data_IF_875376997893
#
_entry.id   IF_875376997893
#
_cell.length_a   1.000
_cell.length_b   1.000
_cell.length_c   1.000
_cell.angle_alpha   90.00
_cell.angle_beta   90.00
_cell.angle_gamma   90.00
#
_symmetry.space_group_name_H-M   'P 1'
#
loop_
_entity.id
_entity.type
_entity.pdbx_description
1 polymer ?
#
# COMPACT_ATOMS: atom_id res chain seq x y z
N UNK A 1 8.74 16.83 2.71
CA UNK A 1 8.01 15.87 3.16
C UNK A 1 8.25 15.13 3.12
N UNK A 2 8.53 13.71 4.34
CA UNK A 2 9.10 12.92 4.02
C UNK A 2 8.37 11.46 2.87
N UNK A 3 9.16 10.90 2.40
CA UNK A 3 9.09 10.02 1.57
C UNK A 3 7.58 8.78 2.21
N UNK A 4 6.83 8.23 1.61
CA UNK A 4 5.52 7.47 2.06
C UNK A 4 6.58 6.08 2.68
N UNK A 5 7.34 5.65 1.58
CA UNK A 5 8.13 4.57 2.04
C UNK A 5 8.88 4.44 3.45
N UNK A 6 9.37 5.80 3.73
CA UNK A 6 10.12 6.17 5.17
C UNK A 6 8.94 6.30 6.13
N UNK A 7 7.68 6.30 5.91
CA UNK A 7 6.60 6.79 6.77
C UNK A 7 6.78 5.51 7.18
N UNK A 8 6.31 4.87 6.27
CA UNK A 8 6.09 3.22 6.33
C UNK A 8 6.95 2.29 7.01
N UNK A 9 8.66 2.51 6.81
CA UNK A 9 9.66 2.32 7.54
C UNK A 9 9.74 2.16 8.99
N UNK A 10 9.24 3.37 9.08
CA UNK A 10 9.55 3.98 10.47
C UNK A 10 8.56 3.08 11.24
N UNK A 11 7.04 3.36 10.91
CA UNK A 11 5.92 2.61 11.36
C UNK A 11 6.43 1.18 11.87
N UNK A 12 7.15 0.40 10.99
CA UNK A 12 7.50 -0.69 11.14
C UNK A 12 8.81 -1.37 12.29
N UNK A 13 9.36 -0.62 12.10
CA UNK A 13 10.22 -0.20 13.32
C UNK A 13 9.77 0.48 14.93
N UNK A 14 8.95 1.24 14.85
CA UNK A 14 7.96 1.36 15.87
C UNK A 14 7.21 0.79 16.32
N UNK A 15 6.45 -0.68 15.58
CA UNK A 15 5.62 -1.90 15.87
C UNK A 15 6.59 -2.93 16.44
N UNK A 16 8.07 -3.15 15.99
CA UNK A 16 8.76 -4.30 16.23
C UNK A 16 9.83 -4.09 17.26
N UNK A 17 10.21 -2.55 17.79
CA UNK A 17 10.35 -2.46 18.74
C UNK A 17 9.29 -2.15 20.10
N UNK A 18 8.42 -2.23 19.87
CA UNK A 18 7.43 -2.30 21.19
C UNK A 18 6.49 -0.75 21.70
N UNK A 19 7.92 0.24 20.64
CA UNK A 19 7.16 1.61 21.16
C UNK A 19 5.75 1.89 20.50
N UNK A 20 5.14 0.90 19.55
CA UNK A 20 3.36 0.70 19.07
C UNK A 20 2.93 -0.70 19.61
N UNK A 21 2.21 -0.67 20.68
CA UNK A 21 1.80 -1.98 20.98
C UNK A 21 0.99 -2.50 19.41
N UNK A 22 1.46 -3.98 19.60
CA UNK A 22 0.40 -4.49 18.38
C UNK A 22 0.25 -5.97 18.63
N UNK A 23 -0.82 -6.70 17.56
CA UNK A 23 -0.70 -7.88 17.74
C UNK A 23 0.39 -8.76 16.86
N UNK A 24 -0.05 -10.15 17.27
CA UNK A 24 1.67 -10.87 16.86
C UNK A 24 1.28 -11.08 15.67
N UNK A 25 0.62 -11.20 14.60
CA UNK A 25 0.27 -10.92 13.26
C UNK A 25 1.03 -9.37 12.69
N UNK A 26 0.72 -8.37 12.97
CA UNK A 26 0.86 -7.15 12.62
C UNK A 26 2.62 -7.43 13.04
N UNK A 27 3.38 -7.55 14.26
CA UNK A 27 4.71 -7.15 14.24
C UNK A 27 5.41 -8.08 13.95
N UNK A 28 4.83 -9.31 13.53
CA UNK A 28 5.73 -10.46 12.52
C UNK A 28 5.61 -9.87 10.71
N UNK A 29 4.11 -8.83 10.29
CA UNK A 29 4.19 -8.39 9.15
C UNK A 29 5.46 -7.23 8.84
N UNK A 30 5.17 -6.45 10.24
CA UNK A 30 6.56 -5.13 10.22
C UNK A 30 8.23 -5.85 9.95
N UNK A 31 8.17 -7.19 10.64
CA UNK A 31 9.55 -7.57 11.16
C UNK A 31 9.68 -8.40 9.60
N UNK A 32 8.85 -9.40 8.98
CA UNK A 32 8.79 -9.42 7.76
C UNK A 32 9.51 -8.65 6.49
N UNK A 33 8.76 -7.14 6.44
CA UNK A 33 9.13 -6.01 5.55
C UNK A 33 10.80 -5.15 6.11
N UNK A 34 11.28 -5.61 7.47
CA UNK A 34 12.39 -5.29 7.56
C UNK A 34 13.35 -5.73 7.22
N UNK A 35 12.94 -7.61 7.46
CA UNK A 35 13.92 -8.56 7.32
C UNK A 35 14.36 -8.31 5.48
N UNK A 36 13.17 -8.29 4.70
CA UNK A 36 12.87 -8.36 3.27
C UNK A 36 13.78 -7.41 2.44
N UNK A 37 13.26 -6.27 3.35
CA UNK A 37 14.87 -4.75 2.97
C UNK A 37 16.21 -4.88 3.07
N UNK A 38 16.34 -5.66 3.69
CA UNK A 38 17.85 -6.52 3.50
C UNK A 38 17.96 -7.50 2.84
N UNK A 39 17.48 -8.82 2.80
CA UNK A 39 17.29 -9.66 1.74
C UNK A 39 17.05 -8.91 0.22
N UNK A 40 16.80 -8.00 -0.11
CA UNK A 40 16.98 -7.67 -1.47
C UNK A 40 18.78 -7.59 -1.87
N UNK A 41 19.50 -7.20 -1.26
CA UNK A 41 20.99 -7.30 -1.54
C UNK A 41 21.37 -8.98 -1.68
N UNK A 42 20.50 -10.04 -1.47
CA UNK A 42 20.63 -10.97 -1.27
C UNK A 42 20.29 -11.55 -3.10
N UNK A 43 21.93 -12.19 -3.75
CA UNK A 43 21.41 -12.51 -5.66
C UNK A 43 20.10 -13.28 -5.73
N UNK A 44 19.86 -13.99 -4.86
CA UNK A 44 18.89 -15.37 -4.77
C UNK A 44 17.31 -14.78 -4.53
N UNK A 45 17.33 -13.19 -4.22
CA UNK A 45 15.95 -12.94 -4.15
C UNK A 45 15.87 -12.29 -5.07
N UNK A 46 14.39 -12.51 -5.80
CA UNK A 46 13.84 -11.67 -6.88
C UNK A 46 12.91 -10.71 -7.17
N UNK A 47 13.23 -9.99 -5.72
CA UNK A 47 11.93 -8.68 -5.64
C UNK A 47 12.97 -7.62 -4.98
N UNK A 48 12.52 -6.41 -5.61
CA UNK A 48 13.14 -4.91 -5.31
C UNK A 48 12.32 -4.64 -4.72
N UNK A 49 12.42 -3.30 -3.59
CA UNK A 49 12.21 -2.91 -3.11
C UNK A 49 11.59 -1.26 -3.52
N UNK A 50 10.58 -0.57 -4.28
CA UNK A 50 10.08 0.33 -4.77
C UNK A 50 11.41 0.93 -5.85
N UNK A 51 11.39 0.55 -6.69
CA UNK A 51 12.76 0.57 -7.66
C UNK A 51 12.00 1.82 -8.39
N UNK A 52 12.78 2.84 -9.14
CA UNK A 52 12.43 3.62 -10.07
C UNK A 52 11.69 2.68 -11.37
N UNK A 53 10.59 2.56 -12.32
CA UNK A 53 10.35 2.00 -13.37
C UNK A 53 9.58 2.82 -14.07
N UNK A 54 9.96 2.78 -15.87
CA UNK A 54 8.88 3.38 -16.42
C UNK A 54 7.32 2.30 -16.93
N UNK A 55 6.19 2.97 -16.97
CA UNK A 55 5.23 2.79 -17.53
C UNK A 55 5.27 2.94 -19.24
N UNK A 56 4.31 1.94 -19.83
CA UNK A 56 4.21 1.76 -21.20
C UNK A 56 3.90 3.72 -21.92
N UNK A 57 3.51 4.53 -21.05
CA UNK A 57 3.61 5.56 -21.80
C UNK A 57 4.75 6.56 -21.44
N UNK A 58 5.60 5.65 -21.47
CA UNK A 58 7.15 6.63 -20.58
C UNK A 58 7.23 7.16 -19.59
N UNK A 59 6.48 7.12 -18.81
CA UNK A 59 6.67 7.93 -17.49
C UNK A 59 7.01 6.93 -16.28
N UNK A 60 7.72 7.55 -15.78
CA UNK A 60 9.05 7.24 -14.84
C UNK A 60 8.13 7.22 -13.57
N UNK A 61 8.05 6.34 -12.40
CA UNK A 61 7.56 6.55 -10.93
C UNK A 61 8.34 5.02 -10.40
N UNK A 62 7.95 5.10 -8.62
CA UNK A 62 8.25 4.45 -7.98
C UNK A 62 7.34 3.57 -7.39
N UNK A 63 6.63 2.33 -7.51
CA UNK A 63 5.19 1.56 -7.26
C UNK A 63 4.83 2.21 -6.25
N UNK A 64 5.50 1.93 -4.94
CA UNK A 64 5.27 2.66 -3.61
C UNK A 64 4.69 3.78 -3.54
N UNK A 65 5.29 5.00 -4.30
CA UNK A 65 5.21 6.20 -3.70
C UNK A 65 4.03 6.66 -4.72
N UNK A 66 4.04 5.77 -6.15
CA UNK A 66 2.63 6.44 -7.08
C UNK A 66 1.23 6.09 -6.35
N UNK A 67 1.06 4.63 -5.62
CA UNK A 67 -0.33 4.61 -5.31
C UNK A 67 -0.39 5.43 -3.88
N UNK A 68 0.43 5.95 -2.85
CA UNK A 68 0.00 6.56 -1.71
C UNK A 68 0.23 8.15 -1.98
N UNK A 69 0.75 8.66 -3.26
CA UNK A 69 0.27 9.88 -3.73
C UNK A 69 -0.96 9.98 -4.37
N UNK A 70 -1.51 9.05 -5.35
CA UNK A 70 -2.49 8.85 -5.81
C UNK A 70 -3.96 8.56 -4.42
N UNK A 71 -3.64 8.18 -3.38
CA UNK A 71 -4.82 7.91 -2.52
C UNK A 71 -4.77 9.55 -1.90
N UNK A 72 -3.71 10.38 -1.71
CA UNK A 72 -4.25 11.60 -0.76
C UNK A 72 -4.58 12.30 -2.31
N UNK A 73 -4.79 12.31 -3.27
CA UNK A 73 -5.04 13.13 -4.17
C UNK A 73 -6.79 12.93 -4.01
N UNK A 74 -7.20 12.02 -3.77
CA UNK A 74 -8.67 11.52 -3.24
C UNK A 74 -9.37 12.73 -2.53
N UNK A 75 -10.23 13.08 -2.38
CA UNK A 75 -10.99 13.65 -1.35
C UNK A 75 -12.34 12.74 -0.74
N UNK A 76 -12.58 13.07 0.65
CA UNK A 76 -13.86 12.48 1.14
C UNK A 76 -14.87 12.62 0.47
N UNK A 77 -15.85 11.87 0.14
CA UNK A 77 -17.15 12.51 -0.43
C UNK A 77 -18.42 12.88 0.64
N UNK A 78 -18.58 12.05 1.46
CA UNK A 78 -19.25 12.22 2.81
C UNK A 78 -18.96 12.03 3.64
N UNK A 79 -19.50 12.48 5.21
CA UNK A 79 -19.47 12.56 6.29
C UNK A 79 -19.00 13.70 6.48
N UNK A 80 -18.31 14.00 7.67
CA UNK A 80 -18.03 15.14 8.66
C UNK A 80 -16.49 15.86 7.66
N UNK A 81 -15.83 15.23 7.12
CA UNK A 81 -14.40 15.44 6.28
C UNK A 81 -14.97 15.53 5.10
N UNK A 82 -15.99 15.71 4.75
CA UNK A 82 -16.54 15.91 3.02
C UNK A 82 -15.80 16.91 2.57
N UNK A 83 -15.06 16.79 1.07
CA UNK A 83 -14.61 17.98 0.40
C UNK A 83 -12.44 17.61 0.97
N UNK A 84 -12.64 17.44 2.25
CA UNK A 84 -11.25 17.28 2.55
C UNK A 84 -10.21 16.33 2.19
N UNK A 85 -8.96 16.47 1.84
CA UNK A 85 -8.32 15.54 0.96
C UNK A 85 -8.29 14.04 1.87
N UNK A 86 -7.89 12.97 1.45
CA UNK A 86 -7.54 11.90 2.18
C UNK A 86 -6.06 11.70 2.92
N UNK A 87 -6.22 12.09 3.80
CA UNK A 87 -4.51 12.33 4.20
C UNK A 87 -4.07 10.51 4.65
N UNK A 88 -3.13 10.08 3.71
CA UNK A 88 -2.95 8.96 4.71
C UNK A 88 -2.03 8.65 5.87
N UNK A 89 -2.40 7.96 6.99
CA UNK A 89 -1.74 7.34 8.01
C UNK A 89 -0.47 6.31 8.33
N UNK A 90 0.36 6.51 8.79
CA UNK A 90 1.44 5.57 8.82
C UNK A 90 1.17 4.41 8.79
N UNK A 91 0.57 4.24 9.45
CA UNK A 91 -0.22 2.01 9.16
C UNK A 91 -0.70 1.85 7.84
N UNK A 92 -1.23 3.35 7.11
CA UNK A 92 -1.83 2.99 5.48
C UNK A 92 -0.84 2.95 4.67
N UNK A 93 0.58 4.33 5.01
CA UNK A 93 1.58 3.88 4.44
C UNK A 93 2.36 2.59 4.07
N UNK A 94 2.47 1.87 5.64
CA UNK A 94 3.25 0.52 5.93
C UNK A 94 2.62 -0.05 4.74
N UNK A 95 0.95 -0.06 5.09
CA UNK A 95 -0.03 -1.28 4.30
C UNK A 95 0.31 -1.28 2.24
N UNK A 96 0.54 0.33 2.13
CA UNK A 96 -0.08 0.45 1.11
C UNK A 96 1.62 0.33 0.46
N UNK A 97 2.85 1.02 0.31
CA UNK A 97 4.22 0.61 0.59
C UNK A 97 4.19 -0.34 0.21
N UNK A 98 4.35 -1.50 1.61
CA UNK A 98 4.80 -3.22 1.72
C UNK A 98 4.28 -3.67 0.06
N UNK A 99 2.69 -3.58 0.11
CA UNK A 99 2.11 -4.41 -0.98
C UNK A 99 2.14 -3.80 -2.77
N UNK A 100 2.31 -2.82 -2.72
CA UNK A 100 2.60 -2.00 -3.95
C UNK A 100 4.10 -1.71 -4.63
N UNK A 101 4.86 -1.97 -3.45
CA UNK A 101 6.73 -1.50 -3.55
C UNK A 101 7.57 -2.57 -3.61
N UNK A 102 6.41 -3.60 -3.82
CA UNK A 102 7.70 -5.14 -4.09
C UNK A 102 7.21 -5.29 -5.43
N UNK A 103 8.40 -5.79 -6.22
CA UNK A 103 8.24 -6.18 -7.89
C UNK A 103 9.13 -6.76 -8.04
N UNK A 104 9.06 -7.78 -8.93
CA UNK A 104 10.49 -8.49 -9.30
C UNK A 104 11.05 -7.85 -10.57
N UNK A 105 12.36 -8.20 -10.31
CA UNK A 105 14.07 -7.45 -10.51
C UNK A 105 13.60 -7.51 -12.20
N UNK A 106 13.31 -8.09 -13.18
CA UNK A 106 12.83 -8.55 -14.51
C UNK A 106 11.53 -7.94 -14.83
N UNK A 107 10.77 -8.35 -14.92
CA UNK A 107 9.37 -8.23 -15.28
C UNK A 107 8.68 -6.52 -14.60
N UNK A 108 9.12 -6.32 -13.34
CA UNK A 108 8.43 -5.07 -12.15
C UNK A 108 7.11 -6.08 -11.62
N UNK A 109 6.70 -7.02 -11.82
CA UNK A 109 5.61 -7.72 -11.43
C UNK A 109 5.25 -7.62 -9.87
N UNK A 110 4.05 -7.20 -9.52
CA UNK A 110 3.88 -7.20 -7.93
C UNK A 110 4.23 -8.21 -7.31
N UNK A 111 5.38 -8.34 -6.45
CA UNK A 111 5.24 -9.60 -5.70
C UNK A 111 3.69 -9.55 -4.83
N UNK A 112 3.16 -9.30 -4.11
CA UNK A 112 1.83 -9.97 -3.26
C UNK A 112 0.52 -9.18 -4.37
N UNK A 113 0.39 -10.49 -4.71
CA UNK A 113 -1.46 -10.53 -5.03
C UNK A 113 -2.60 -10.53 -4.37
N UNK A 114 -2.28 -10.83 -2.56
CA UNK A 114 -3.22 -11.02 -1.82
C UNK A 114 -2.73 -9.96 -0.48
N UNK A 115 -3.65 -9.59 0.03
CA UNK A 115 -4.00 -8.27 1.04
C UNK A 115 -5.04 -8.84 2.28
N UNK A 116 -4.43 -9.45 3.03
CA UNK A 116 -5.25 -9.77 4.14
C UNK A 116 -5.35 -8.56 5.58
N UNK A 117 -6.40 -8.04 5.78
CA UNK A 117 -6.20 -6.83 7.04
C UNK A 117 -7.23 -6.76 7.70
N UNK A 118 -6.67 -7.16 9.40
CA UNK A 118 -8.38 -7.62 10.41
C UNK A 118 -7.67 -5.58 10.97
N UNK A 119 -8.61 -4.59 10.22
CA UNK A 119 -8.93 -2.88 10.59
C UNK A 119 -10.09 -2.78 11.91
N UNK A 120 -10.28 -2.03 12.34
CA UNK A 120 -11.13 -1.94 13.81
C UNK A 120 -12.24 -0.74 13.14
N UNK A 121 -13.30 -1.10 13.63
CA UNK A 121 -14.17 0.31 13.05
C UNK A 121 -13.62 1.47 12.92
N UNK A 122 -14.12 2.35 11.77
CA UNK A 122 -13.64 4.08 11.96
C UNK A 122 -12.25 3.95 11.79
N UNK A 123 -11.40 3.41 11.32
CA UNK A 123 -10.11 3.35 10.95
C UNK A 123 -9.95 3.84 9.66
N UNK A 124 -10.59 4.42 8.58
CA UNK A 124 -10.49 4.62 7.35
C UNK A 124 -10.59 3.52 6.29
N UNK A 125 -10.60 1.93 6.70
CA UNK A 125 -11.05 1.10 5.78
C UNK A 125 -11.40 1.21 4.23
N UNK A 126 -12.50 1.50 4.52
CA UNK A 126 -13.30 1.78 3.29
C UNK A 126 -13.21 2.61 2.35
N UNK A 127 -12.72 3.80 3.41
CA UNK A 127 -12.29 4.60 1.75
C UNK A 127 -10.98 4.16 1.47
N UNK A 128 -9.88 3.38 2.28
CA UNK A 128 -8.90 3.03 1.84
C UNK A 128 -9.38 1.81 0.70
N UNK A 129 -9.80 0.39 0.99
CA UNK A 129 -10.43 0.05 -0.14
C UNK A 129 -10.41 0.94 -1.44
N UNK A 130 -11.94 1.75 -1.29
CA UNK A 130 -12.17 2.33 -2.30
C UNK A 130 -10.59 2.98 -3.40
N UNK A 131 -10.16 3.81 -2.55
CA UNK A 131 -8.73 4.22 -3.04
C UNK A 131 -7.68 2.79 -3.83
N UNK A 132 -7.79 2.09 -3.38
CA UNK A 132 -7.29 0.91 -3.77
C UNK A 132 -7.94 0.55 -5.32
N UNK A 133 -8.73 0.07 -4.58
CA UNK A 133 -10.21 -0.22 -6.59
C UNK A 133 -9.73 1.06 -7.24
N UNK A 134 -9.91 2.14 -6.99
CA UNK A 134 -9.91 3.18 -8.04
C UNK A 134 -8.20 3.45 -8.89
N UNK A 135 -7.37 2.79 -7.94
CA UNK A 135 -5.73 3.08 -8.55
C UNK A 135 -5.63 1.66 -9.30
N UNK A 136 -6.57 0.44 -8.92
CA UNK A 136 -6.17 -1.21 -9.65
C UNK A 136 -7.11 -0.58 -10.67
N UNK A 137 -8.18 0.19 -10.78
CA UNK A 137 -8.60 0.43 -12.31
C UNK A 137 -8.01 1.12 -13.12
N UNK A 138 -7.11 2.33 -12.74
CA UNK A 138 -7.05 3.40 -13.94
C UNK A 138 -5.49 3.82 -13.30
N UNK A 139 -4.60 3.23 -12.88
CA UNK A 139 -3.41 3.61 -12.20
C UNK A 139 -2.56 2.24 -12.50
N UNK A 140 -2.98 1.48 -12.56
CA UNK A 140 -1.92 -0.10 -12.06
C UNK A 140 -1.62 -0.63 -13.69
N UNK A 141 -2.31 0.04 -14.44
CA UNK A 141 -1.52 -0.17 -16.28
C UNK A 141 -1.87 -1.55 -16.60
N UNK A 142 -2.89 -2.36 -15.89
CA UNK A 142 -3.28 -3.66 -16.31
C UNK A 142 -4.36 -3.52 -17.78
N UNK A 143 -4.54 -3.72 -18.87
CA UNK A 143 -5.44 -3.71 -19.86
C UNK A 143 -6.42 -4.34 -19.58
N UNK A 144 -7.61 -3.81 -19.84
CA UNK A 144 -8.97 -4.41 -19.15
C UNK A 144 -9.36 -4.75 -17.61
N UNK A 145 -8.07 -4.24 -17.16
CA UNK A 145 -8.76 -4.01 -15.24
C UNK A 145 -10.10 -4.20 -15.17
N UNK A 146 -11.03 -5.28 -14.06
CA UNK A 146 -12.15 -5.63 -13.61
C UNK A 146 -11.73 -5.40 -12.22
N UNK A 147 -12.32 -4.90 -11.21
CA UNK A 147 -12.21 -4.19 -9.60
C UNK A 147 -13.56 -4.57 -9.02
N UNK A 148 -13.93 -5.55 -8.99
CA UNK A 148 -15.10 -6.49 -7.88
C UNK A 148 -15.12 -5.57 -6.18
N UNK A 149 -16.31 -4.98 -5.62
CA UNK A 149 -16.50 -5.34 -4.65
C UNK A 149 -17.01 -5.90 -3.64
N UNK A 150 -16.92 -6.97 -2.79
CA UNK A 150 -17.62 -7.82 -2.23
C UNK A 150 -17.96 -7.78 -0.76
N UNK A 151 -18.95 -7.72 -0.41
CA UNK A 151 -19.67 -7.53 1.25
C UNK A 151 -20.73 -8.20 1.42
N UNK A 152 -20.90 -8.46 2.42
CA UNK A 152 -22.12 -9.64 2.94
C UNK A 152 -23.44 -8.58 3.20
N UNK A 153 -23.53 -8.00 2.66
CA UNK A 153 -25.03 -7.43 2.57
C UNK A 153 -24.38 -6.35 0.50
N UNK A 154 -25.72 -6.54 -0.15
CA UNK A 154 -25.65 -5.82 -1.15
C UNK A 154 -25.22 -4.18 -0.68
N UNK A 155 -26.04 -3.49 -0.15
CA UNK A 155 -25.80 -2.16 0.10
C UNK A 155 -24.66 -1.85 0.54
N UNK A 156 -23.59 -2.52 1.47
CA UNK A 156 -22.32 -2.20 1.86
C UNK A 156 -21.18 -2.49 0.29
N UNK A 157 -21.84 -3.28 -0.62
CA UNK A 157 -20.59 -3.45 -1.89
C UNK A 157 -20.44 -2.28 -2.20
#
# INVERSE_FOLDING_TARGET
MKAFTQRGTQYAKDIVSGKILSSKLTIASCQRQLDDLKRQRDPGFDYIFNPEITDKNGVKYRPAERICSFVQLLVHVKGEKAGQQFLIEDWQCFFLTVVFGWVHKDTFYRRFKELYAEIPRKNGKSPLGAAIGLYMLTMDMEPGAEVFSGAADRNQA
#
